data_IF_832227403370
#
_entry.id   IF_832227403370
#
_cell.length_a   1.000
_cell.length_b   1.000
_cell.length_c   1.000
_cell.angle_alpha   90.00
_cell.angle_beta   90.00
_cell.angle_gamma   90.00
#
_symmetry.space_group_name_H-M   'P 1'
#
loop_
_entity.id
_entity.type
_entity.pdbx_description
1 polymer ?
#
# COMPACT_ATOMS: atom_id res chain seq x y z
N UNK A 1 43.74 -32.86 -1.64
CA UNK A 1 43.32 -31.05 -1.58
C UNK A 1 41.75 -30.44 -0.90
N UNK A 2 41.63 -30.03 0.32
CA UNK A 2 40.98 -29.51 0.80
C UNK A 2 39.88 -28.77 0.48
N UNK A 3 38.52 -28.58 -0.59
CA UNK A 3 38.31 -27.68 -1.54
C UNK A 3 37.72 -26.24 -0.57
N UNK A 4 38.58 -25.10 0.27
CA UNK A 4 37.76 -24.26 0.84
C UNK A 4 36.96 -23.48 -0.03
N UNK A 5 35.54 -23.87 0.40
CA UNK A 5 34.14 -23.29 -0.10
C UNK A 5 34.30 -22.28 0.97
N UNK A 6 34.82 -21.29 0.11
CA UNK A 6 34.51 -19.49 0.32
C UNK A 6 32.64 -19.53 0.24
N UNK A 7 32.55 -18.86 2.03
CA UNK A 7 31.31 -18.03 1.92
C UNK A 7 30.53 -17.66 0.72
N UNK A 8 29.42 -17.94 0.68
CA UNK A 8 28.79 -17.09 -0.66
C UNK A 8 28.60 -15.73 -0.69
N UNK A 9 28.65 -15.33 1.34
CA UNK A 9 28.46 -13.86 1.04
C UNK A 9 29.59 -12.99 0.99
N UNK A 10 30.82 -14.05 0.63
CA UNK A 10 32.24 -12.90 0.12
C UNK A 10 32.75 -13.15 -0.64
N UNK A 11 32.15 -13.88 -2.11
CA UNK A 11 32.09 -13.44 -3.21
C UNK A 11 32.05 -12.31 -3.55
N UNK A 12 32.81 -11.86 -4.51
CA UNK A 12 32.75 -10.22 -5.27
C UNK A 12 31.46 -10.61 -5.97
N UNK A 13 30.63 -9.47 -6.59
CA UNK A 13 29.64 -8.88 -7.22
C UNK A 13 30.24 -9.61 -8.80
N UNK A 14 29.85 -11.18 -9.49
CA UNK A 14 30.25 -11.17 -10.61
C UNK A 14 29.27 -10.76 -12.04
N UNK A 15 28.29 -10.09 -11.37
CA UNK A 15 26.93 -9.91 -12.17
C UNK A 15 27.36 -8.06 -12.63
N UNK A 16 27.31 -7.99 -14.08
CA UNK A 16 28.19 -7.09 -14.61
C UNK A 16 26.60 -6.16 -15.64
N UNK A 17 25.41 -6.67 -15.23
CA UNK A 17 24.06 -6.57 -15.60
C UNK A 17 23.96 -5.12 -14.94
N UNK A 18 22.31 -4.60 -15.15
CA UNK A 18 21.67 -3.79 -14.94
C UNK A 18 20.74 -4.18 -13.51
N UNK A 19 21.26 -5.04 -12.47
CA UNK A 19 20.51 -5.88 -11.57
C UNK A 19 19.75 -4.77 -10.91
N UNK A 20 20.62 -3.55 -10.73
CA UNK A 20 19.82 -2.24 -9.78
C UNK A 20 18.24 -1.74 -10.30
N UNK A 21 18.33 -1.95 -11.55
CA UNK A 21 16.86 -2.08 -11.79
C UNK A 21 16.02 -2.21 -11.46
N UNK A 22 15.62 -3.43 -11.14
CA UNK A 22 14.72 -4.16 -10.54
C UNK A 22 13.91 -3.64 -9.22
N UNK A 23 15.11 -3.23 -8.01
CA UNK A 23 15.12 -2.96 -6.84
C UNK A 23 14.51 -1.16 -7.03
N UNK A 24 15.64 -0.62 -8.35
CA UNK A 24 15.20 1.15 -7.85
C UNK A 24 14.33 1.49 -8.61
N UNK A 25 13.32 0.51 -9.24
CA UNK A 25 11.53 0.90 -9.98
C UNK A 25 10.94 0.63 -8.76
N UNK A 26 11.40 -0.10 -8.08
CA UNK A 26 10.43 -0.49 -6.83
C UNK A 26 10.59 0.42 -6.08
N UNK A 27 11.50 0.57 -5.45
CA UNK A 27 11.51 2.26 -4.44
C UNK A 27 10.87 3.06 -4.79
N UNK A 28 11.17 3.96 -6.31
CA UNK A 28 10.98 4.94 -6.73
C UNK A 28 8.86 4.70 -7.28
N UNK A 29 8.67 3.83 -7.59
CA UNK A 29 6.98 3.25 -7.84
C UNK A 29 6.50 3.31 -6.17
N UNK A 30 7.25 2.40 -5.48
CA UNK A 30 5.87 2.11 -4.06
C UNK A 30 6.30 3.55 -2.99
N UNK A 31 7.46 4.33 -3.30
CA UNK A 31 7.71 6.04 -2.81
C UNK A 31 6.98 6.97 -3.31
N UNK A 32 7.01 6.61 -4.30
CA UNK A 32 5.85 7.96 -5.36
C UNK A 32 4.49 7.53 -4.74
N UNK A 33 3.74 6.42 -5.14
CA UNK A 33 2.77 5.90 -4.36
C UNK A 33 2.60 6.57 -2.76
N UNK A 34 3.44 6.07 -1.91
CA UNK A 34 3.54 6.67 -0.45
C UNK A 34 3.47 8.06 -0.41
N UNK A 35 4.28 8.72 -1.17
CA UNK A 35 4.01 9.94 -0.88
C UNK A 35 2.75 11.07 -1.54
N UNK A 36 2.58 10.41 -2.41
CA UNK A 36 1.09 10.78 -3.08
C UNK A 36 0.19 10.36 -2.14
N UNK A 37 -0.23 9.40 -1.55
CA UNK A 37 -0.88 8.71 -0.97
C UNK A 37 -1.23 9.20 0.57
N UNK A 38 0.27 9.84 0.92
CA UNK A 38 0.08 11.10 2.23
C UNK A 38 -0.56 12.16 1.78
N UNK A 39 0.12 13.05 0.35
CA UNK A 39 -0.38 14.19 -0.12
C UNK A 39 -1.77 14.35 0.00
N UNK A 40 -2.60 12.97 -0.60
CA UNK A 40 -3.96 13.06 -0.55
C UNK A 40 -4.76 12.61 0.67
N UNK A 41 -4.29 12.20 1.59
CA UNK A 41 -4.83 11.72 2.85
C UNK A 41 -4.76 13.45 3.52
N UNK A 42 -3.94 13.84 3.37
CA UNK A 42 -3.74 15.12 4.02
C UNK A 42 -4.78 16.88 3.38
N UNK A 43 -5.04 16.79 2.27
CA UNK A 43 -5.62 17.41 1.60
C UNK A 43 -6.92 17.53 1.76
N UNK A 44 -7.67 16.28 1.92
CA UNK A 44 -9.04 16.09 2.26
C UNK A 44 -10.32 16.59 1.70
N UNK A 45 -9.92 17.47 0.24
CA UNK A 45 -10.46 18.27 -0.46
C UNK A 45 -10.83 17.74 -1.97
N UNK A 46 -12.13 18.04 -2.64
CA UNK A 46 -12.27 17.65 -4.39
C UNK A 46 -12.78 15.97 -4.32
N UNK A 47 -12.89 15.24 -3.26
CA UNK A 47 -12.96 13.82 -3.48
C UNK A 47 -14.23 13.43 -3.87
N UNK A 48 -15.13 14.32 -4.12
CA UNK A 48 -16.83 14.01 -4.43
C UNK A 48 -17.38 14.70 -5.53
N UNK A 49 -18.13 14.00 -6.56
CA UNK A 49 -18.96 14.80 -7.55
C UNK A 49 -19.64 13.54 -7.94
N UNK A 50 -20.78 13.88 -7.79
CA UNK A 50 -22.06 12.91 -8.22
C UNK A 50 -21.59 12.51 -9.45
N UNK A 51 -21.74 11.16 -10.14
CA UNK A 51 -21.60 10.03 -9.06
C UNK A 51 -19.89 9.34 -8.76
N UNK A 52 -18.97 10.55 -9.45
CA UNK A 52 -17.53 10.06 -8.64
C UNK A 52 -17.81 10.23 -7.77
N UNK A 53 -16.78 8.92 -6.85
CA UNK A 53 -16.13 9.31 -5.64
C UNK A 53 -14.58 8.52 -5.51
N UNK A 54 -13.77 9.49 -5.19
CA UNK A 54 -12.05 8.74 -4.84
C UNK A 54 -12.28 7.21 -4.15
N UNK A 55 -11.69 6.22 -4.15
CA UNK A 55 -11.19 5.07 -3.82
C UNK A 55 -10.87 5.68 -1.71
N UNK A 56 -10.14 6.63 -2.50
CA UNK A 56 -9.11 7.03 -0.91
C UNK A 56 -10.11 7.54 0.04
N UNK A 57 -11.30 7.48 0.07
CA UNK A 57 -12.31 8.31 0.70
C UNK A 57 -13.70 7.12 1.31
N UNK A 58 -13.75 6.11 0.72
CA UNK A 58 -14.46 4.93 0.65
C UNK A 58 -14.11 3.83 1.11
N UNK A 59 -14.87 3.35 2.18
CA UNK A 59 -15.89 4.22 2.87
C UNK A 59 -16.40 5.08 3.74
N UNK A 60 -16.88 5.89 3.83
CA UNK A 60 -16.77 7.23 4.91
C UNK A 60 -17.21 6.61 6.15
N UNK A 61 -16.56 6.28 7.23
CA UNK A 61 -16.16 6.29 8.36
C UNK A 61 -17.31 7.26 9.36
N UNK A 62 -16.82 8.31 9.18
CA UNK A 62 -16.85 9.31 10.23
C UNK A 62 -18.40 10.59 9.93
N UNK A 63 -18.53 11.48 10.59
CA UNK A 63 -19.85 11.64 10.43
C UNK A 63 -19.75 13.64 9.43
N UNK A 64 -18.05 13.56 8.85
CA UNK A 64 -17.98 14.93 8.71
C UNK A 64 -17.41 14.85 7.07
N UNK A 65 -18.74 14.31 6.53
CA UNK A 65 -18.01 13.52 4.93
C UNK A 65 -19.50 14.05 3.98
N UNK A 66 -19.10 14.64 3.17
CA UNK A 66 -19.98 14.50 2.12
C UNK A 66 -21.06 13.78 1.79
N UNK A 67 -20.71 12.66 1.69
CA UNK A 67 -21.14 11.41 1.49
C UNK A 67 -20.89 10.16 3.03
N UNK A 68 -21.81 10.27 3.52
CA UNK A 68 -21.70 9.32 4.87
C UNK A 68 -22.16 7.93 4.12
N UNK A 69 -21.64 7.13 4.35
CA UNK A 69 -22.10 5.66 3.87
C UNK A 69 -22.47 5.07 5.32
N UNK A 70 -21.36 4.78 6.37
CA UNK A 70 -21.67 4.53 7.74
C UNK A 70 -20.98 5.32 8.59
N UNK A 71 -21.41 6.21 8.98
CA UNK A 71 -21.02 7.03 10.25
C UNK A 71 -21.41 6.58 11.83
N UNK A 72 -20.23 5.39 11.52
CA UNK A 72 -19.87 4.68 13.14
C UNK A 72 -18.65 5.82 13.94
N UNK A 73 -17.88 6.36 13.43
CA UNK A 73 -16.88 7.38 14.25
C UNK A 73 -17.43 8.70 14.37
N UNK A 74 -18.06 8.97 15.59
CA UNK A 74 -18.78 10.32 15.58
C UNK A 74 -17.51 11.67 15.68
N UNK A 75 -18.12 12.88 15.46
CA UNK A 75 -17.39 14.10 15.52
C UNK A 75 -15.94 14.29 16.12
N UNK A 76 -15.81 13.63 17.14
CA UNK A 76 -14.47 13.84 18.31
C UNK A 76 -13.29 13.36 16.64
N UNK A 77 -13.47 12.83 15.70
CA UNK A 77 -12.35 12.45 14.58
C UNK A 77 -12.30 13.10 13.72
N UNK A 78 -11.56 14.60 13.81
CA UNK A 78 -11.11 15.39 12.99
C UNK A 78 -9.86 15.46 12.10
N UNK A 79 -9.67 14.05 11.92
CA UNK A 79 -8.73 14.16 10.62
C UNK A 79 -9.42 13.24 9.49
N UNK A 80 -8.50 13.45 8.44
CA UNK A 80 -9.19 12.83 7.29
C UNK A 80 -9.48 11.30 7.29
N UNK A 81 -11.18 11.39 6.96
CA UNK A 81 -11.36 10.03 6.87
C UNK A 81 -10.26 8.82 5.97
N UNK A 82 -9.44 9.21 5.19
CA UNK A 82 -8.80 9.12 4.19
C UNK A 82 -7.61 7.86 5.35
N UNK A 83 -6.96 8.42 6.28
CA UNK A 83 -6.36 7.40 6.55
C UNK A 83 -6.62 6.67 7.25
N UNK A 84 -8.33 6.23 8.29
CA UNK A 84 -8.85 4.91 8.49
C UNK A 84 -8.96 4.01 7.51
N UNK A 85 -8.89 4.22 6.13
CA UNK A 85 -9.10 3.34 5.03
C UNK A 85 -8.09 2.92 4.25
N UNK A 86 -7.30 4.20 3.93
CA UNK A 86 -6.20 3.77 3.38
C UNK A 86 -5.02 2.55 4.36
N UNK A 87 -4.92 3.01 5.78
CA UNK A 87 -4.41 1.69 6.19
C UNK A 87 -4.42 0.56 5.80
N UNK A 88 -5.85 0.37 6.06
CA UNK A 88 -6.32 -1.37 5.77
C UNK A 88 -5.54 -2.19 4.33
N UNK A 89 -6.20 -1.62 3.10
CA UNK A 89 -5.63 -2.09 2.23
C UNK A 89 -4.06 -1.93 1.97
N UNK A 90 -3.22 -0.63 2.98
CA UNK A 90 -1.77 -0.60 2.59
C UNK A 90 -1.44 -1.82 3.90
N UNK A 91 -1.81 -1.91 4.83
CA UNK A 91 -1.51 -3.52 5.80
C UNK A 91 -1.52 -4.47 5.20
N UNK A 92 -2.81 -4.47 4.46
CA UNK A 92 -2.38 -5.93 3.50
C UNK A 92 -2.14 -5.92 2.46
N UNK A 93 -1.31 -4.79 1.79
CA UNK A 93 -0.45 -5.14 0.86
C UNK A 93 1.31 -4.83 1.14
N UNK A 94 1.92 -4.36 2.55
CA UNK A 94 2.37 -4.48 3.09
C UNK A 94 3.25 -5.92 3.92
N UNK A 95 1.97 -6.54 4.67
CA UNK A 95 2.03 -7.78 4.67
C UNK A 95 2.04 -9.07 4.34
N UNK A 96 1.26 -8.65 2.57
CA UNK A 96 1.79 -9.86 1.40
C UNK A 96 2.87 -10.35 1.33
N UNK A 97 3.44 -11.41 1.13
CA UNK A 97 4.00 -12.39 1.15
C UNK A 97 4.71 -12.17 -0.29
N UNK A 98 4.25 -11.60 -1.77
CA UNK A 98 4.61 -11.15 -3.24
C UNK A 98 5.01 -9.61 -2.61
N UNK A 99 4.66 -8.84 -1.80
CA UNK A 99 5.57 -7.40 -1.65
C UNK A 99 6.77 -7.54 -0.45
N UNK A 100 6.67 -8.50 0.31
CA UNK A 100 7.93 -8.95 1.26
C UNK A 100 8.85 -9.31 0.59
N UNK A 101 8.94 -10.73 -0.41
CA UNK A 101 10.18 -10.14 -1.55
C UNK A 101 10.71 -8.88 -2.12
N UNK A 102 9.65 -8.22 -2.71
CA UNK A 102 10.06 -6.54 -3.08
C UNK A 102 10.71 -5.72 -2.31
N UNK A 103 10.49 -5.33 -0.83
CA UNK A 103 11.20 -4.57 -0.43
C UNK A 103 12.13 -4.94 0.48
N UNK A 104 12.04 -6.56 0.75
CA UNK A 104 13.36 -7.25 1.48
C UNK A 104 14.05 -6.33 0.31
N UNK A 105 14.18 -7.08 -1.20
CA UNK A 105 15.44 -6.56 -1.70
C UNK A 105 15.59 -5.24 -2.66
N UNK A 106 14.43 -4.66 -2.08
CA UNK A 106 14.94 -2.72 -2.41
C UNK A 106 14.99 -2.14 -1.46
N UNK A 107 14.69 -2.34 -0.34
CA UNK A 107 14.88 -1.46 0.86
C UNK A 107 16.14 -2.15 1.98
N UNK A 108 15.80 -3.03 1.98
CA UNK A 108 16.64 -4.09 3.24
C UNK A 108 17.66 -4.93 2.40
N UNK A 109 17.80 -4.62 0.84
CA UNK A 109 19.05 -5.44 0.19
C UNK A 109 19.38 -6.95 0.95
N UNK A 110 18.45 -7.98 0.95
CA UNK A 110 18.66 -8.80 1.46
C UNK A 110 17.94 -9.75 0.35
N UNK A 111 18.77 -10.88 -0.12
CA UNK A 111 19.37 -10.25 -1.33
C UNK A 111 19.10 -9.38 -2.56
N UNK A 112 19.14 -7.98 -3.18
CA UNK A 112 19.22 -7.64 -3.74
C UNK A 112 18.79 -8.13 -5.22
N UNK A 113 19.63 -8.98 -5.73
CA UNK A 113 19.62 -10.18 -6.69
C UNK A 113 20.65 -11.70 -6.65
N UNK A 114 20.37 -12.50 -7.68
CA UNK A 114 20.63 -13.92 -7.35
C UNK A 114 22.82 -13.40 -7.92
N UNK A 115 23.36 -13.31 -7.26
CA UNK A 115 24.83 -13.86 -6.36
C UNK A 115 25.38 -11.87 -6.47
N UNK A 116 24.54 -11.32 -5.75
CA UNK A 116 24.44 -9.88 -5.08
C UNK A 116 24.84 -10.25 -3.77
N UNK A 117 26.03 -10.07 -2.93
CA UNK A 117 25.62 -10.22 -1.49
C UNK A 117 24.83 -9.43 -0.78
N UNK A 118 24.05 -9.61 0.37
CA UNK A 118 23.63 -9.14 1.29
C UNK A 118 24.27 -8.02 1.77
N UNK A 119 23.72 -7.01 2.44
CA UNK A 119 24.15 -5.69 2.54
C UNK A 119 24.60 -5.78 4.08
N UNK A 120 23.63 -6.79 5.22
CA UNK A 120 23.50 -7.61 6.29
C UNK A 120 24.73 -8.41 6.75
N UNK A 121 25.03 -7.91 7.41
CA UNK A 121 26.09 -9.45 7.77
C UNK A 121 25.69 -10.82 8.37
N UNK A 122 24.62 -10.47 9.63
CA UNK A 122 23.51 -11.37 9.96
C UNK A 122 22.05 -11.63 9.52
N UNK A 123 21.91 -12.24 9.11
CA UNK A 123 20.34 -12.65 8.95
C UNK A 123 19.77 -13.00 10.23
N UNK A 124 18.60 -11.91 10.97
CA UNK A 124 17.82 -11.80 12.09
C UNK A 124 17.02 -12.83 11.98
N UNK A 125 16.63 -13.81 10.75
CA UNK A 125 15.29 -14.33 11.13
C UNK A 125 14.03 -13.34 11.11
N UNK A 126 13.29 -13.77 10.57
CA UNK A 126 11.67 -13.18 10.18
C UNK A 126 10.76 -12.84 11.60
N UNK A 127 11.04 -13.31 12.56
CA UNK A 127 10.79 -13.86 13.74
C UNK A 127 10.88 -12.65 14.73
N UNK A 128 11.53 -11.84 14.31
CA UNK A 128 12.37 -11.07 14.93
C UNK A 128 11.75 -9.23 14.80
N UNK A 129 11.22 -8.80 15.67
CA UNK A 129 10.46 -7.12 15.70
C UNK A 129 11.58 -6.39 15.01
N UNK A 130 11.45 -5.82 13.62
CA UNK A 130 9.82 -5.26 12.88
C UNK A 130 9.17 -6.48 12.31
N UNK A 131 9.74 -7.55 11.77
CA UNK A 131 9.78 -8.37 10.65
C UNK A 131 8.76 -9.71 11.33
N UNK A 132 8.26 -9.33 12.39
CA UNK A 132 7.12 -10.18 12.64
C UNK A 132 5.66 -9.55 12.36
N UNK A 133 6.05 -8.95 12.40
CA UNK A 133 4.54 -7.88 11.62
C UNK A 133 3.78 -8.48 10.23
N UNK A 134 4.65 -9.58 9.60
CA UNK A 134 4.24 -9.70 8.66
C UNK A 134 3.28 -11.29 8.67
N UNK A 135 3.57 -11.77 10.06
CA UNK A 135 2.35 -12.89 9.95
C UNK A 135 0.88 -12.31 9.99
N UNK A 136 0.75 -10.79 10.29
CA UNK A 136 -0.26 -10.70 10.45
C UNK A 136 -0.95 -10.34 9.06
N UNK A 137 -0.45 -10.91 8.17
CA UNK A 137 -1.66 -10.75 6.74
C UNK A 137 -2.94 -10.94 6.23
N UNK A 138 -2.91 -12.55 7.48
CA UNK A 138 -4.40 -12.95 7.58
C UNK A 138 -5.21 -11.91 8.08
N UNK A 139 -5.18 -11.25 9.37
CA UNK A 139 -5.82 -10.02 9.42
C UNK A 139 -6.11 -8.96 9.34
N UNK A 140 -4.99 -8.71 8.35
CA UNK A 140 -4.89 -7.67 7.31
C UNK A 140 -6.03 -7.82 6.41
N UNK A 141 -6.05 -8.93 5.61
CA UNK A 141 -6.97 -9.36 5.20
C UNK A 141 -8.55 -9.31 5.22
N UNK A 142 -8.50 -10.12 6.59
CA UNK A 142 -9.97 -9.79 7.01
C UNK A 142 -10.68 -8.12 7.31
N UNK A 143 -9.62 -7.54 7.56
CA UNK A 143 -9.92 -6.24 7.55
C UNK A 143 -10.22 -5.30 6.04
N UNK A 144 -9.34 -5.77 4.69
CA UNK A 144 -9.22 -5.16 3.72
C UNK A 144 -10.28 -6.05 2.94
N UNK A 145 -11.02 -7.47 3.11
CA UNK A 145 -12.57 -7.56 2.03
C UNK A 145 -13.04 -6.91 2.16
N UNK A 146 -13.78 -6.31 3.54
CA UNK A 146 -15.25 -5.43 3.79
C UNK A 146 -14.82 -3.96 2.70
N UNK A 147 -13.61 -3.67 3.00
CA UNK A 147 -13.07 -2.34 2.17
C UNK A 147 -13.49 -2.05 0.90
N UNK A 148 -12.74 -3.41 0.15
CA UNK A 148 -13.04 -4.22 -0.75
C UNK A 148 -14.01 -4.17 -1.80
N UNK A 149 -14.86 -4.88 -0.89
CA UNK A 149 -16.61 -5.15 -1.90
C UNK A 149 -16.97 -3.60 -1.43
N UNK A 150 -17.20 -2.64 -0.45
CA UNK A 150 -17.50 -1.73 -1.16
C UNK A 150 -16.83 -0.63 -1.96
N UNK A 151 -15.40 -0.48 -2.35
CA UNK A 151 -15.15 -0.02 -3.54
C UNK A 151 -15.72 -1.11 -4.62
N UNK A 152 -15.55 -2.25 -4.28
CA UNK A 152 -16.18 -2.43 -5.93
C UNK A 152 -17.57 -2.04 -6.17
N UNK A 153 -18.63 -1.91 -5.19
CA UNK A 153 -20.16 -1.41 -5.17
C UNK A 153 -20.25 0.18 -6.03
N UNK A 154 -19.11 1.14 -5.39
CA UNK A 154 -18.52 2.68 -6.09
C UNK A 154 -18.20 2.59 -7.20
N UNK A 155 -17.22 1.18 -7.77
CA UNK A 155 -17.00 1.22 -9.21
C UNK A 155 -18.14 0.92 -9.50
N UNK A 156 -19.19 0.02 -9.66
CA UNK A 156 -20.14 -0.01 -9.70
C UNK A 156 -21.42 1.20 -10.07
N UNK A 157 -21.63 1.99 -9.06
CA UNK A 157 -22.33 3.21 -9.14
C UNK A 157 -21.76 4.37 -9.78
N UNK A 158 -20.13 4.10 -9.96
CA UNK A 158 -19.89 5.04 -10.75
C UNK A 158 -20.10 4.75 -12.42
N UNK A 159 -20.56 4.13 -12.93
CA UNK A 159 -21.06 3.43 -14.58
C UNK A 159 -22.67 3.91 -14.65
N UNK A 160 -22.87 4.25 -13.47
CA UNK A 160 -24.80 4.73 -13.41
C UNK A 160 -24.52 6.23 -14.24
N UNK A 161 -24.58 6.28 -15.15
CA UNK A 161 -24.76 7.95 -15.77
C UNK A 161 -26.16 8.09 -15.45
N UNK A 162 -25.80 8.62 -14.74
CA UNK A 162 -27.08 10.15 -14.32
C UNK A 162 -27.66 11.19 -15.60
N UNK A 163 -28.21 10.89 -16.32
CA UNK A 163 -29.17 11.42 -17.73
C UNK A 163 -29.26 12.96 -16.45
N UNK A 164 -28.77 14.12 -16.54
CA UNK A 164 -28.21 15.21 -16.40
C UNK A 164 -29.76 15.89 -16.57
N UNK A 165 -30.29 16.27 -15.01
CA UNK A 165 -30.88 16.84 -15.00
C UNK A 165 -31.15 18.37 -15.70
N UNK A 166 -31.67 18.98 -17.05
CA UNK A 166 -31.17 20.40 -17.16
C UNK A 166 -31.65 21.27 -16.11
N UNK A 167 -32.28 21.08 -15.17
CA UNK A 167 -32.39 22.52 -14.12
C UNK A 167 -31.49 22.55 -12.72
N UNK A 168 -30.39 21.59 -13.10
CA UNK A 168 -29.40 21.14 -12.29
C UNK A 168 -28.11 22.45 -12.02
N UNK A 169 -28.30 23.23 -13.77
CA UNK A 169 -27.17 24.56 -13.57
C UNK A 169 -27.84 25.83 -12.80
N UNK A 170 -29.11 26.16 -12.32
CA UNK A 170 -29.41 27.11 -12.71
C UNK A 170 -29.22 27.32 -10.63
N UNK A 171 -28.24 27.85 -10.19
CA UNK A 171 -27.81 28.00 -8.64
C UNK A 171 -26.27 28.41 -8.20
#
# INVERSE_FOLDING_TARGET
>A
MATTTASVRQRPHERHDRWWVEPLTIVLVLGLFAVYAFVVSIQNANYYYDPYLSPFYSPCLTTGCVHPTFPIIGDWYNLSPAFLIVGSPLAFRVTCYYYRRSYYRAFFWSPPACTVPDARAKYSGETRFPFNLQNLHRYALYLAIPVLAILWWDAIEAFRFVVPNPDRFSG
#
